data_IF_560400956794
#
_entry.id   IF_560400956794
#
_cell.length_a   1.000
_cell.length_b   1.000
_cell.length_c   1.000
_cell.angle_alpha   90.00
_cell.angle_beta   90.00
_cell.angle_gamma   90.00
#
_symmetry.space_group_name_H-M   'P 1'
#
loop_
_entity.id
_entity.type
_entity.pdbx_description
1 polymer ?
#
# COMPACT_ATOMS: atom_id res chain seq x y z
N UNK A 1 0.08 -20.75 1.04
CA UNK A 1 -0.65 -20.18 1.31
C UNK A 1 -0.26 -20.04 1.87
N UNK A 2 0.08 -20.16 1.17
CA UNK A 2 0.09 -19.26 1.88
C UNK A 2 -0.48 -18.51 2.69
N UNK A 3 0.15 -18.55 1.97
CA UNK A 3 -0.01 -17.88 2.56
C UNK A 3 -0.47 -17.22 3.39
N UNK A 4 0.11 -17.51 2.90
CA UNK A 4 -0.29 -16.52 3.24
C UNK A 4 -0.44 -16.02 3.57
N UNK A 5 -0.09 -15.77 3.39
CA UNK A 5 -0.14 -15.18 3.75
C UNK A 5 -0.39 -14.59 4.23
N UNK A 6 -0.51 -14.64 3.75
CA UNK A 6 -0.15 -13.89 4.57
C UNK A 6 -0.02 -13.22 5.31
N UNK A 7 0.40 -13.25 5.12
CA UNK A 7 0.34 -12.48 5.58
C UNK A 7 0.78 -12.61 6.64
N UNK A 8 0.93 -11.96 6.60
CA UNK A 8 0.87 -11.97 7.06
C UNK A 8 1.23 -10.75 7.58
N UNK A 9 1.65 -11.41 7.30
CA UNK A 9 1.79 -10.28 7.94
C UNK A 9 1.49 -10.51 8.30
N UNK A 10 1.83 -10.95 7.98
CA UNK A 10 1.56 -10.26 8.31
C UNK A 10 1.57 -10.74 8.49
N UNK A 11 1.76 -11.43 8.01
CA UNK A 11 1.37 -11.27 7.87
C UNK A 11 0.99 -11.74 8.42
N UNK A 12 1.21 -12.34 8.16
CA UNK A 12 0.14 -11.80 8.14
C UNK A 12 0.49 -12.47 8.04
N UNK A 13 0.41 -13.01 8.47
CA UNK A 13 -0.38 -13.01 8.72
C UNK A 13 -0.53 -13.15 8.94
N UNK A 14 -0.42 -13.73 8.46
CA UNK A 14 -0.49 -13.31 9.45
C UNK A 14 -0.95 -13.45 9.95
N UNK A 15 -0.81 -14.32 9.49
CA UNK A 15 -1.08 -13.49 10.11
C UNK A 15 -1.29 -13.54 10.65
N UNK A 16 -1.15 -13.99 10.62
CA UNK A 16 -1.53 -13.73 11.67
C UNK A 16 -1.36 -13.52 12.10
N UNK A 17 -1.65 -13.58 12.50
CA UNK A 17 -1.66 -13.53 13.20
C UNK A 17 -1.45 -13.16 13.72
N UNK A 18 -1.84 -12.84 14.05
CA UNK A 18 -2.29 -12.66 14.71
C UNK A 18 -2.35 -12.29 14.98
N UNK A 19 -3.40 -12.05 15.07
CA UNK A 19 -3.84 -11.46 15.55
C UNK A 19 -4.27 -11.12 16.15
N UNK A 20 -4.39 -10.61 16.37
CA UNK A 20 -5.00 -10.65 16.92
C UNK A 20 -4.96 -10.26 18.19
N UNK A 21 -5.22 -9.59 18.74
CA UNK A 21 -5.67 -8.71 19.48
C UNK A 21 -5.69 -8.05 19.66
N UNK A 22 -6.22 -8.01 20.28
CA UNK A 22 -5.99 -6.61 20.12
C UNK A 22 -5.27 -6.64 19.74
N UNK A 23 -5.31 -6.36 19.58
CA UNK A 23 -5.07 -6.07 18.63
C UNK A 23 -4.23 -5.16 19.41
N UNK A 24 -3.72 -4.79 19.63
CA UNK A 24 -2.67 -3.16 20.19
C UNK A 24 -2.11 -3.25 18.86
N UNK A 25 -1.90 -4.29 18.49
CA UNK A 25 -1.77 -4.30 16.66
C UNK A 25 -2.60 -3.97 15.37
N UNK A 26 -3.91 -3.22 15.86
CA UNK A 26 -4.72 -3.57 15.31
C UNK A 26 -4.90 -2.46 14.57
N UNK A 27 -4.41 -1.20 13.49
CA UNK A 27 -4.31 -0.60 13.22
C UNK A 27 -5.18 0.45 13.13
N UNK A 28 -6.40 -0.45 13.14
CA UNK A 28 -7.78 0.88 13.00
C UNK A 28 -8.31 1.61 14.51
N UNK A 29 -7.38 1.12 15.24
CA UNK A 29 -7.71 1.30 16.44
C UNK A 29 -7.87 3.12 16.54
N UNK A 30 -6.53 3.30 16.17
CA UNK A 30 -6.63 5.09 15.60
C UNK A 30 -7.67 5.75 15.10
N UNK A 31 -7.95 5.09 13.76
CA UNK A 31 -9.20 5.69 12.84
C UNK A 31 -10.88 5.66 13.79
N UNK A 32 -10.54 4.91 14.55
CA UNK A 32 -12.41 4.99 15.51
C UNK A 32 -12.13 5.61 16.40
N UNK A 33 -11.14 6.86 16.46
CA UNK A 33 -11.24 7.90 17.51
C UNK A 33 -11.35 9.01 17.34
N UNK A 34 -11.67 10.19 18.56
CA UNK A 34 -12.17 11.49 17.60
C UNK A 34 -10.96 11.76 17.54
N UNK A 35 -9.93 11.23 17.83
CA UNK A 35 -8.33 12.25 17.53
C UNK A 35 -7.63 11.47 16.35
N UNK A 36 -8.34 10.77 15.64
CA UNK A 36 -7.85 9.99 14.40
C UNK A 36 -7.50 11.44 13.40
N UNK A 37 -6.41 11.45 12.45
CA UNK A 37 -5.67 12.23 11.53
C UNK A 37 -6.01 11.78 10.26
N UNK A 38 -5.98 12.20 9.41
CA UNK A 38 -6.32 11.94 8.21
C UNK A 38 -5.32 10.71 7.70
N UNK A 39 -3.98 10.50 8.26
CA UNK A 39 -3.25 9.48 7.89
C UNK A 39 -3.96 8.09 8.73
N UNK A 40 -4.22 8.60 9.86
CA UNK A 40 -4.52 6.96 10.45
C UNK A 40 -5.84 6.42 9.72
N UNK A 41 -6.75 7.38 9.22
CA UNK A 41 -7.92 6.93 8.20
C UNK A 41 -7.16 6.41 7.37
N UNK A 42 -6.31 7.04 6.42
CA UNK A 42 -5.66 6.50 5.26
C UNK A 42 -5.52 5.14 5.39
N UNK A 43 -4.60 4.89 5.83
CA UNK A 43 -3.92 3.98 6.99
C UNK A 43 -4.80 2.52 6.80
N UNK A 44 -5.59 2.90 7.81
CA UNK A 44 -6.34 2.48 8.28
C UNK A 44 -7.41 1.42 6.64
N UNK A 45 -7.72 2.52 5.99
CA UNK A 45 -8.44 2.40 4.67
C UNK A 45 -7.88 1.34 3.43
N UNK A 46 -6.72 1.45 3.31
CA UNK A 46 -5.39 0.80 3.29
C UNK A 46 -5.07 -0.79 3.35
N UNK A 47 -5.62 -0.85 4.60
CA UNK A 47 -5.31 -2.32 5.61
C UNK A 47 -6.48 -3.23 5.03
N UNK A 48 -7.57 -2.51 5.44
CA UNK A 48 -8.73 -3.12 5.24
C UNK A 48 -9.16 -3.52 4.01
N UNK A 49 -8.58 -3.08 2.35
CA UNK A 49 -8.64 -2.99 1.36
C UNK A 49 -7.47 -4.09 0.74
N UNK A 50 -6.58 -4.05 1.45
CA UNK A 50 -5.08 -4.80 1.10
C UNK A 50 -5.42 -6.12 -0.25
N UNK A 51 -6.39 -6.74 0.10
CA UNK A 51 -6.57 -8.42 -0.76
C UNK A 51 -6.83 -7.52 -2.37
N UNK A 52 -7.47 -6.31 -1.93
CA UNK A 52 -8.38 -6.41 -3.32
C UNK A 52 -7.08 -5.31 -3.95
N UNK A 53 -6.22 -4.24 -3.52
CA UNK A 53 -5.38 -3.73 -4.41
C UNK A 53 -4.19 -4.66 -4.34
N UNK A 54 -4.19 -6.00 -3.80
CA UNK A 54 -3.12 -6.67 -4.36
C UNK A 54 -3.89 -7.86 -5.48
N UNK A 55 -5.19 -7.96 -5.88
CA UNK A 55 -5.63 -8.49 -6.74
C UNK A 55 -5.60 -7.26 -7.98
N UNK A 56 -5.90 -6.32 -7.67
CA UNK A 56 -5.88 -5.69 -8.76
C UNK A 56 -4.21 -5.61 -9.55
N UNK A 57 -3.13 -4.95 -8.65
CA UNK A 57 -1.96 -5.22 -8.91
C UNK A 57 -1.22 -6.83 -9.59
N UNK A 58 -1.52 -7.61 -9.53
CA UNK A 58 -1.61 -9.05 -10.24
C UNK A 58 -2.45 -9.14 -11.08
N UNK A 59 -3.57 -8.51 -11.08
CA UNK A 59 -4.24 -8.77 -12.32
C UNK A 59 -3.56 -7.96 -13.52
N UNK A 60 -2.55 -6.98 -13.08
CA UNK A 60 -1.98 -6.28 -14.10
C UNK A 60 -0.93 -6.62 -14.68
N UNK A 61 0.13 -6.72 -13.55
CA UNK A 61 1.67 -7.54 -13.53
C UNK A 61 1.65 -9.14 -12.45
N UNK A 62 1.02 -10.32 -13.52
CA UNK A 62 0.98 -11.72 -12.96
C UNK A 62 1.52 -12.33 -12.65
N UNK A 63 3.07 -11.60 -12.03
CA UNK A 63 4.44 -12.37 -11.96
C UNK A 63 4.91 -12.06 -10.46
N UNK A 64 4.12 -11.02 -9.83
CA UNK A 64 3.88 -9.89 -8.89
C UNK A 64 2.89 -11.07 -7.52
N UNK A 65 3.46 -12.03 -7.30
CA UNK A 65 1.98 -12.45 -6.85
C UNK A 65 1.92 -12.89 -5.37
N UNK A 66 2.55 -11.81 -4.07
CA UNK A 66 2.44 -11.27 -2.65
C UNK A 66 3.32 -10.14 -2.60
N UNK A 67 2.82 -9.89 -1.76
CA UNK A 67 3.13 -7.72 -1.62
C UNK A 67 3.29 -7.70 0.15
N UNK A 68 4.11 -6.85 0.12
CA UNK A 68 4.47 -6.81 1.78
C UNK A 68 4.57 -5.15 1.65
N UNK A 69 3.54 -4.59 1.89
CA UNK A 69 3.22 -2.88 2.03
C UNK A 69 4.17 -2.35 3.33
N UNK A 70 5.06 -1.66 3.04
CA UNK A 70 6.00 -0.66 4.13
C UNK A 70 4.34 0.19 4.70
N UNK A 71 4.33 -0.03 5.11
CA UNK A 71 3.13 1.13 5.72
C UNK A 71 3.18 2.45 6.38
N UNK A 72 4.75 2.39 6.60
CA UNK A 72 5.45 3.95 6.96
C UNK A 72 5.78 4.54 6.36
N UNK A 73 5.77 4.22 4.84
CA UNK A 73 5.99 4.94 3.35
C UNK A 73 4.85 5.45 2.71
N UNK A 74 3.68 5.45 3.54
CA UNK A 74 2.67 6.02 3.00
C UNK A 74 2.70 7.60 2.82
N UNK A 75 2.31 8.34 2.02
CA UNK A 75 3.19 9.91 1.82
C UNK A 75 1.86 10.20 1.03
N UNK A 76 1.45 11.63 0.90
CA UNK A 76 0.91 12.14 0.21
C UNK A 76 1.05 13.63 -0.71
N UNK A 77 0.98 13.74 -2.20
CA UNK A 77 2.04 14.23 -2.73
C UNK A 77 0.94 15.56 -3.26
N UNK A 78 0.79 16.88 -3.62
CA UNK A 78 0.14 17.70 -4.34
C UNK A 78 0.70 17.39 -5.54
N UNK A 79 -0.55 17.37 -7.01
CA UNK A 79 -0.12 16.95 -8.01
C UNK A 79 -0.78 18.48 -8.88
N UNK A 80 0.33 18.70 -9.69
CA UNK A 80 0.19 20.16 -10.08
C UNK A 80 0.43 19.80 -11.41
N UNK A 81 -0.32 21.13 -12.49
CA UNK A 81 -0.26 20.95 -13.67
C UNK A 81 0.87 21.91 -14.11
N UNK A 82 1.72 22.49 -13.45
CA UNK A 82 2.78 23.64 -13.65
C UNK A 82 1.88 25.19 -13.09
N UNK A 83 0.29 25.23 -13.13
CA UNK A 83 -0.21 26.32 -12.82
C UNK A 83 -0.88 26.58 -11.48
N UNK A 84 -1.94 25.51 -11.03
CA UNK A 84 -2.04 25.18 -9.73
C UNK A 84 -2.37 23.98 -9.56
N UNK A 85 -2.68 23.57 -8.47
CA UNK A 85 -2.69 22.06 -7.88
C UNK A 85 -4.07 21.39 -8.18
N UNK A 86 -3.97 20.28 -8.49
CA UNK A 86 -5.21 19.74 -9.60
C UNK A 86 -5.66 18.59 -9.05
N UNK A 87 -4.68 18.28 -7.60
CA UNK A 87 -5.31 16.91 -6.92
C UNK A 87 -4.17 16.45 -6.00
N UNK A 88 -3.88 15.66 -5.73
CA UNK A 88 -3.43 15.04 -4.54
C UNK A 88 -3.13 13.18 -4.83
N UNK A 89 -1.73 12.96 -4.79
CA UNK A 89 -1.43 11.57 -5.08
C UNK A 89 -1.26 10.67 -3.87
N UNK A 90 -2.04 9.66 -3.33
CA UNK A 90 -1.20 8.97 -2.22
C UNK A 90 -0.47 7.94 -2.47
N UNK A 91 0.25 7.43 -2.08
CA UNK A 91 1.32 6.19 -2.57
C UNK A 91 1.87 6.00 -1.15
N UNK A 92 2.07 4.47 -1.58
CA UNK A 92 2.49 3.45 -0.91
C UNK A 92 3.83 2.51 -1.12
N UNK A 93 4.95 2.23 -0.96
CA UNK A 93 5.72 1.33 -1.30
C UNK A 93 5.60 0.01 -0.65
N UNK A 94 6.17 -0.92 -0.93
CA UNK A 94 6.15 -2.39 -0.56
C UNK A 94 7.25 -3.41 -1.60
N UNK A 95 7.54 -4.21 -1.24
CA UNK A 95 8.16 -5.45 -1.54
C UNK A 95 7.69 -6.32 -1.98
N UNK A 96 7.73 -7.29 -3.02
CA UNK A 96 7.31 -8.20 -3.68
C UNK A 96 7.86 -9.58 -3.88
N UNK A 97 6.66 -10.49 -3.66
CA UNK A 97 7.91 -11.89 -4.30
C UNK A 97 8.52 -12.65 -3.03
N UNK A 98 8.16 -11.86 -1.50
CA UNK A 98 9.25 -12.35 -0.69
C UNK A 98 10.90 -11.70 -0.74
N UNK A 99 10.90 -10.98 -1.90
CA UNK A 99 12.48 -10.80 -2.44
C UNK A 99 12.51 -9.04 -1.87
N UNK A 100 13.56 -8.74 -0.93
CA UNK A 100 13.64 -7.45 -0.42
C UNK A 100 14.84 -6.89 -1.57
N UNK A 101 14.65 -7.23 -2.41
CA UNK A 101 15.36 -5.98 -3.51
C UNK A 101 14.49 -5.43 -4.86
N UNK A 102 13.64 -6.15 -4.89
CA UNK A 102 12.23 -5.98 -5.38
C UNK A 102 11.30 -4.33 -4.47
N UNK A 103 10.71 -3.68 -5.82
CA UNK A 103 10.19 -2.19 -5.09
C UNK A 103 9.46 -2.05 -6.21
N UNK A 104 7.84 -2.08 -5.10
CA UNK A 104 6.85 -1.70 -5.80
C UNK A 104 5.84 -0.41 -4.91
N UNK A 105 5.35 0.22 -5.79
CA UNK A 105 4.69 1.68 -5.49
C UNK A 105 2.80 1.50 -5.85
N UNK A 106 2.21 1.56 -5.25
CA UNK A 106 0.59 1.48 -5.49
C UNK A 106 0.18 3.15 -5.27
N UNK A 107 -0.63 3.63 -5.82
CA UNK A 107 -0.94 5.37 -5.86
C UNK A 107 -2.50 5.27 -5.85
N UNK A 108 -3.20 6.26 -5.63
CA UNK A 108 -4.54 6.65 -5.69
C UNK A 108 -4.51 8.22 -5.81
N UNK A 109 -5.23 8.93 -6.59
CA UNK A 109 -5.13 9.70 -6.77
C UNK A 109 -6.64 10.36 -6.29
N UNK A 110 -6.36 11.55 -5.89
CA UNK A 110 -7.46 12.30 -4.32
C UNK A 110 -7.73 13.60 -4.96
N UNK A 111 -8.84 13.85 -4.17
CA UNK A 111 -9.05 15.78 -5.18
C UNK A 111 -8.77 16.42 -3.62
N UNK A 112 -8.78 15.92 -2.53
CA UNK A 112 -7.90 16.75 -1.19
C UNK A 112 -6.93 15.90 -0.51
N UNK A 113 -6.10 16.34 0.08
CA UNK A 113 -4.97 15.90 0.82
C UNK A 113 -5.51 14.88 2.46
N UNK A 114 -6.92 15.20 2.34
CA UNK A 114 -7.28 14.70 3.60
C UNK A 114 -8.40 13.05 3.46
N UNK A 115 -8.34 13.56 2.05
CA UNK A 115 -9.69 12.22 1.40
C UNK A 115 -9.15 10.81 1.79
N UNK A 116 -10.28 10.06 1.84
CA UNK A 116 -9.90 8.26 2.26
C UNK A 116 -10.10 8.24 0.24
N UNK A 117 -8.72 6.98 0.50
CA UNK A 117 -8.89 6.42 -1.08
C UNK A 117 -9.93 5.85 -1.70
N UNK A 118 -9.60 5.96 -3.06
CA UNK A 118 -11.08 4.83 -3.43
C UNK A 118 -10.06 4.23 -4.61
N UNK A 119 -10.60 2.90 -4.37
CA UNK A 119 -10.35 2.00 -5.51
C UNK A 119 -10.37 2.38 -6.96
N UNK A 120 -11.53 3.23 -7.11
CA UNK A 120 -11.80 3.52 -8.51
C UNK A 120 -10.29 4.07 -9.05
N UNK A 121 -10.26 5.02 -8.19
CA UNK A 121 -8.79 5.60 -8.54
C UNK A 121 -7.01 5.10 -8.27
N UNK A 122 -7.26 3.77 -8.34
CA UNK A 122 -5.89 2.94 -8.12
C UNK A 122 -5.30 3.39 -9.15
N UNK A 123 -3.59 3.11 -9.28
CA UNK A 123 -3.18 2.93 -10.33
C UNK A 123 -1.77 3.05 -9.91
N UNK A 124 -0.17 2.52 -10.70
CA UNK A 124 0.41 2.83 -10.68
C UNK A 124 1.45 3.33 -11.81
N UNK A 125 2.08 4.57 -10.90
CA UNK A 125 2.90 5.41 -11.71
C UNK A 125 4.24 4.80 -11.97
N UNK A 126 4.74 3.82 -11.70
CA UNK A 126 6.23 3.24 -12.11
C UNK A 126 5.43 1.78 -11.85
N UNK A 127 6.34 0.99 -12.96
CA UNK A 127 6.27 -0.81 -12.99
C UNK A 127 6.68 -0.86 -11.91
N UNK A 128 6.42 -2.50 -11.58
CA UNK A 128 7.15 -3.26 -10.38
C UNK A 128 9.25 -3.47 -11.17
N UNK A 129 9.84 -3.26 -10.13
CA UNK A 129 11.03 -3.00 -9.75
C UNK A 129 12.02 -3.72 -9.60
N UNK A 130 12.95 -4.18 -9.47
CA UNK A 130 14.35 -5.21 -8.93
C UNK A 130 15.50 -4.40 -9.00
N UNK A 131 16.17 -4.18 -7.91
CA UNK A 131 18.06 -3.51 -7.49
C UNK A 131 18.47 -5.23 -7.85
N UNK A 132 19.37 -4.68 -8.88
CA UNK A 132 20.68 -5.60 -9.35
C UNK A 132 21.77 -4.79 -8.68
N UNK A 133 22.99 -5.05 -7.33
CA UNK A 133 24.05 -4.10 -7.47
C UNK A 133 23.40 -2.99 -7.05
N UNK A 134 23.57 -2.07 -8.26
CA UNK A 134 23.60 -0.11 -7.18
C UNK A 134 22.40 0.17 -8.97
N UNK A 135 22.49 -0.60 -10.24
CA UNK A 135 20.43 -0.66 -10.84
C UNK A 135 20.04 -0.88 -10.34
N UNK A 136 18.56 -0.51 -11.15
CA UNK A 136 17.38 -0.80 -10.64
C UNK A 136 16.75 -0.74 -12.23
N UNK A 137 16.08 -2.36 -12.36
CA UNK A 137 15.41 -2.39 -13.44
C UNK A 137 14.06 -2.50 -13.06
N UNK A 138 13.55 -2.69 -14.32
CA UNK A 138 11.76 -3.25 -14.43
C UNK A 138 11.75 -4.60 -14.22
N UNK A 139 11.08 -4.81 -13.45
CA UNK A 139 10.50 -6.30 -13.15
C UNK A 139 9.77 -7.10 -14.64
N UNK A 140 10.25 -8.28 -14.98
CA UNK A 140 9.85 -8.67 -16.43
C UNK A 140 9.12 -9.96 -15.84
#
# INVERSE_FOLDING_TARGET
MKKKLAIIGTIALLGVGGFTVFNLNNPDWRANTIFATARDKQLAWLKEHEEEIVAWIHSRYPKVETIQFDWNTLEVRAVNNGVSIIGYNLSVQGVFNDNPKTIIFVDFLMKKREDTPNLSQIRMNQPPMIRKGKIIYNYD
#
